data_IF_447804721741
#
_entry.id   IF_447804721741
#
_cell.length_a   1.000
_cell.length_b   1.000
_cell.length_c   1.000
_cell.angle_alpha   90.00
_cell.angle_beta   90.00
_cell.angle_gamma   90.00
#
_symmetry.space_group_name_H-M   'P 1'
#
loop_
_entity.id
_entity.type
_entity.pdbx_description
1 polymer ?
#
# COMPACT_ATOMS: atom_id res chain seq x y z
N UNK A 1 -21.08 -8.70 -13.01
CA UNK A 1 -20.64 -8.69 -11.80
C UNK A 1 -18.67 -9.36 -12.26
N UNK A 2 -17.86 -8.49 -11.38
CA UNK A 2 -16.12 -8.70 -11.78
C UNK A 2 -15.97 -9.81 -11.07
N UNK A 3 -15.38 -11.09 -11.61
CA UNK A 3 -14.52 -12.04 -11.52
C UNK A 3 -13.02 -11.51 -10.43
N UNK A 4 -13.32 -11.99 -8.73
CA UNK A 4 -12.71 -11.61 -8.07
C UNK A 4 -11.16 -12.31 -8.67
N UNK A 5 -10.01 -11.58 -8.46
CA UNK A 5 -8.79 -12.33 -8.88
C UNK A 5 -7.96 -12.94 -7.93
N UNK A 6 -7.17 -13.65 -8.95
CA UNK A 6 -5.96 -14.14 -8.33
C UNK A 6 -4.91 -13.96 -8.90
N UNK A 7 -3.71 -14.21 -7.76
CA UNK A 7 -2.58 -13.88 -7.90
C UNK A 7 -1.74 -15.34 -7.73
N UNK A 8 -1.01 -16.02 -8.84
CA UNK A 8 -0.34 -16.89 -8.65
C UNK A 8 -0.77 -18.45 -7.96
N UNK A 9 -1.89 -18.11 -7.62
CA UNK A 9 -2.84 -19.43 -7.27
C UNK A 9 -3.52 -18.46 -5.74
N UNK A 10 -2.71 -17.38 -5.12
CA UNK A 10 -3.13 -16.98 -3.84
C UNK A 10 -4.68 -16.37 -4.64
N UNK A 11 -6.24 -16.86 -4.09
CA UNK A 11 -7.07 -15.73 -4.28
C UNK A 11 -7.63 -14.85 -3.28
N UNK A 12 -7.78 -13.72 -3.96
CA UNK A 12 -8.30 -12.71 -3.00
C UNK A 12 -9.72 -12.39 -3.33
N UNK A 13 -10.34 -11.86 -1.82
CA UNK A 13 -11.95 -11.89 -1.20
C UNK A 13 -12.71 -10.69 -1.81
N UNK A 14 -12.15 -10.11 -2.86
CA UNK A 14 -11.92 -8.51 -3.04
C UNK A 14 -11.22 -8.36 -4.17
N UNK A 15 -11.58 -6.43 -4.68
CA UNK A 15 -10.57 -6.05 -5.41
C UNK A 15 -10.38 -4.61 -4.93
N UNK A 16 -10.54 -4.29 -3.63
CA UNK A 16 -9.59 -3.17 -3.42
C UNK A 16 -8.43 -3.67 -2.45
N UNK A 17 -7.30 -3.20 -3.08
CA UNK A 17 -5.66 -3.42 -2.38
C UNK A 17 -4.78 -1.89 -1.65
N UNK A 18 -4.92 -2.94 -0.32
CA UNK A 18 -3.81 -1.64 -0.01
C UNK A 18 -2.40 -1.79 -0.84
N UNK A 19 -2.10 -0.47 -0.94
CA UNK A 19 -0.96 -0.15 -2.15
C UNK A 19 -0.16 0.07 -0.66
N UNK A 20 1.75 -0.52 -1.52
CA UNK A 20 2.68 -0.21 -0.36
C UNK A 20 3.18 1.47 -0.19
N UNK A 21 2.90 2.02 1.18
CA UNK A 21 3.56 3.05 1.61
C UNK A 21 4.70 3.66 2.66
N UNK A 22 5.86 4.34 2.30
CA UNK A 22 6.49 4.17 3.66
C UNK A 22 6.21 5.13 4.43
N UNK A 23 6.12 4.82 6.25
CA UNK A 23 5.73 5.75 6.56
C UNK A 23 4.18 5.69 7.23
N UNK A 24 3.41 4.09 6.30
CA UNK A 24 2.12 4.36 6.30
C UNK A 24 1.42 2.64 6.68
N UNK A 25 1.92 2.07 5.82
CA UNK A 25 1.41 0.38 5.53
C UNK A 25 2.47 -0.26 6.38
N UNK A 26 2.53 0.30 7.78
CA UNK A 26 3.63 -0.77 8.73
C UNK A 26 2.38 -1.68 9.26
N UNK A 27 2.88 -2.52 10.21
CA UNK A 27 2.24 -3.31 10.79
C UNK A 27 0.72 -3.32 11.25
N UNK A 28 0.63 -2.17 11.89
CA UNK A 28 -0.35 -1.86 12.71
C UNK A 28 -1.74 -1.28 11.90
N UNK A 29 -0.90 -0.93 10.57
CA UNK A 29 -2.18 0.04 9.72
C UNK A 29 -2.60 -1.49 8.94
N UNK A 30 -1.74 -2.01 8.31
CA UNK A 30 -1.87 -3.47 7.55
C UNK A 30 -3.05 -4.70 8.14
N UNK A 31 -2.76 -4.60 9.66
CA UNK A 31 -3.76 -4.88 10.20
C UNK A 31 -5.12 -4.31 10.19
N UNK A 32 -4.95 -3.08 10.59
CA UNK A 32 -6.27 -2.60 10.66
C UNK A 32 -7.11 -2.32 9.06
N UNK A 33 -6.56 -2.24 8.07
CA UNK A 33 -6.69 -2.36 6.88
C UNK A 33 -7.18 -3.81 6.20
N UNK A 34 -6.35 -4.60 6.58
CA UNK A 34 -6.66 -6.05 6.67
C UNK A 34 -8.61 -6.35 6.96
N UNK A 35 -8.76 -6.17 8.14
CA UNK A 35 -9.89 -6.12 8.89
C UNK A 35 -10.93 -5.14 8.44
N UNK A 36 -10.58 -4.12 8.00
CA UNK A 36 -11.48 -3.32 7.04
C UNK A 36 -12.01 -3.72 5.50
N UNK A 37 -11.43 -5.13 5.56
CA UNK A 37 -11.96 -5.60 3.75
C UNK A 37 -10.71 -5.32 2.77
N UNK A 38 -9.58 -4.56 3.05
CA UNK A 38 -8.52 -4.88 2.32
C UNK A 38 -7.84 -6.22 1.54
N UNK A 39 -8.49 -6.83 0.46
CA UNK A 39 -8.37 -8.05 -0.23
C UNK A 39 -6.84 -8.70 -0.37
N UNK A 40 -5.45 -7.78 -0.10
CA UNK A 40 -4.59 -8.05 -0.23
C UNK A 40 -3.97 -6.59 0.63
N UNK A 41 -2.91 -6.75 1.72
CA UNK A 41 -2.29 -5.85 2.11
C UNK A 41 -0.79 -6.04 1.54
N UNK A 42 -0.47 -4.48 1.27
CA UNK A 42 1.12 -4.51 0.68
C UNK A 42 1.75 -3.88 1.51
N UNK A 43 3.11 -4.16 2.54
CA UNK A 43 3.79 -4.14 3.66
C UNK A 43 4.86 -2.87 2.75
N UNK A 44 5.60 -1.77 3.74
CA UNK A 44 6.67 -0.95 3.46
C UNK A 44 7.87 -2.11 2.72
N UNK A 45 8.13 -1.11 2.08
CA UNK A 45 9.30 -1.73 0.90
C UNK A 45 10.61 -1.48 1.70
N UNK A 46 10.93 -3.14 1.43
CA UNK A 46 12.22 -3.19 2.33
C UNK A 46 13.60 -3.36 1.50
N UNK A 47 14.65 -3.02 1.90
CA UNK A 47 15.59 -2.76 1.13
C UNK A 47 16.46 -4.12 1.41
N UNK A 48 16.63 -5.01 0.20
CA UNK A 48 17.48 -6.37 0.13
C UNK A 48 19.07 -6.37 0.52
N UNK A 49 19.44 -4.94 0.21
CA UNK A 49 20.77 -4.73 1.21
C UNK A 49 20.72 -4.84 2.57
N UNK A 50 19.81 -3.99 3.00
CA UNK A 50 19.52 -4.20 4.45
C UNK A 50 19.08 -5.74 5.25
N UNK A 51 18.65 -6.18 4.39
CA UNK A 51 17.98 -8.18 5.16
C UNK A 51 19.71 -8.57 4.36
N UNK A 52 20.68 -8.32 3.18
CA UNK A 52 21.77 -9.00 2.94
C UNK A 52 22.58 -8.76 4.10
N UNK A 53 23.01 -7.64 4.49
CA UNK A 53 23.64 -7.10 5.45
C UNK A 53 23.09 -7.33 7.41
N UNK A 54 21.90 -7.60 7.22
CA UNK A 54 21.08 -7.95 8.52
C UNK A 54 21.20 -7.24 9.57
N UNK A 55 20.66 -6.12 8.74
CA UNK A 55 20.39 -4.80 9.78
C UNK A 55 18.50 -5.21 10.50
N UNK A 56 19.08 -5.50 11.59
CA UNK A 56 18.06 -5.51 12.57
C UNK A 56 16.54 -4.43 12.46
N UNK A 57 16.37 -3.28 12.48
CA UNK A 57 15.49 -2.25 11.31
C UNK A 57 14.64 -2.82 10.37
N UNK A 58 15.20 -3.42 9.37
CA UNK A 58 15.11 -3.98 8.27
C UNK A 58 14.65 -5.02 8.72
N UNK A 59 15.14 -6.30 9.41
CA UNK A 59 14.42 -7.31 9.54
C UNK A 59 13.05 -6.99 10.48
N UNK A 60 12.91 -6.66 11.46
CA UNK A 60 11.78 -5.75 11.94
C UNK A 60 10.72 -5.57 10.61
N UNK A 61 10.79 -4.97 10.38
CA UNK A 61 9.64 -4.74 8.98
C UNK A 61 9.03 -5.94 8.24
N UNK A 62 10.02 -7.06 8.35
CA UNK A 62 9.20 -8.53 8.03
C UNK A 62 8.13 -9.25 8.98
N UNK A 63 7.64 -8.32 10.35
CA UNK A 63 7.21 -8.77 10.99
C UNK A 63 5.30 -8.81 9.88
N UNK A 64 4.93 -10.25 10.07
CA UNK A 64 3.64 -10.32 9.43
C UNK A 64 2.27 -11.03 10.88
N UNK A 65 1.31 -10.09 11.17
CA UNK A 65 0.37 -10.43 12.01
C UNK A 65 -0.30 -11.93 11.39
N UNK A 66 -0.48 -13.15 12.17
CA UNK A 66 -1.17 -14.62 11.50
C UNK A 66 -2.94 -14.56 10.83
N UNK A 67 -3.11 -13.16 11.61
CA UNK A 67 -4.69 -12.63 11.04
C UNK A 67 -4.57 -11.97 9.53
N UNK A 68 -3.52 -11.04 9.03
CA UNK A 68 -3.93 -10.16 8.03
C UNK A 68 -3.34 -11.07 6.66
N UNK A 69 -3.28 -12.18 6.77
CA UNK A 69 -3.68 -13.55 5.08
C UNK A 69 -5.07 -12.78 4.56
N UNK A 70 -4.52 -12.31 3.17
CA UNK A 70 -3.57 -12.91 2.60
C UNK A 70 -2.78 -11.39 2.49
N UNK A 71 -1.20 -11.19 2.31
CA UNK A 71 -0.01 -10.24 3.08
C UNK A 71 0.86 -10.58 1.75
N UNK A 72 1.16 -9.39 1.32
CA UNK A 72 2.29 -9.01 0.47
C UNK A 72 3.56 -8.30 1.17
N UNK A 73 4.89 -8.86 1.11
CA UNK A 73 5.94 -8.10 1.46
C UNK A 73 6.48 -7.35 0.19
N UNK A 74 7.27 -6.08 0.25
CA UNK A 74 7.89 -5.52 -0.54
C UNK A 74 9.44 -5.04 -0.86
N UNK A 75 9.57 -5.61 -1.64
CA UNK A 75 11.55 -5.78 -1.49
C UNK A 75 12.18 -4.47 -2.63
N UNK A 76 13.03 -3.51 -2.48
CA UNK A 76 13.29 -2.67 -3.48
C UNK A 76 15.38 -3.04 -3.39
N UNK A 77 15.63 -2.58 -4.24
CA UNK A 77 17.03 -3.15 -4.83
C UNK A 77 17.84 -3.02 -6.41
N UNK A 78 18.98 -3.25 -6.94
CA UNK A 78 19.04 -3.07 -8.39
C UNK A 78 19.84 -4.08 -8.42
N UNK A 79 20.64 -5.02 -7.91
CA UNK A 79 21.68 -6.15 -7.53
C UNK A 79 20.35 -7.51 -8.06
N UNK A 80 20.75 -8.23 -8.72
CA UNK A 80 19.81 -9.75 -8.96
C UNK A 80 19.98 -10.61 -8.15
N UNK A 81 21.61 -10.82 -7.63
CA UNK A 81 21.57 -11.86 -6.75
C UNK A 81 21.34 -11.54 -5.37
N UNK A 82 21.44 -10.24 -5.04
CA UNK A 82 21.09 -9.27 -3.38
C UNK A 82 19.81 -9.63 -3.32
N UNK A 83 18.95 -9.47 -4.09
CA UNK A 83 17.28 -9.46 -4.59
C UNK A 83 16.84 -10.29 -4.27
N UNK A 84 17.89 -11.66 -4.77
CA UNK A 84 17.15 -13.49 -4.58
C UNK A 84 17.09 -13.69 -3.37
N UNK A 85 18.68 -13.44 -2.98
CA UNK A 85 18.99 -13.62 -1.48
C UNK A 85 17.67 -12.94 -0.28
N UNK A 86 17.51 -11.56 -0.33
CA UNK A 86 16.39 -10.73 0.07
C UNK A 86 15.05 -11.27 0.11
N UNK A 87 14.80 -11.96 -1.22
CA UNK A 87 13.45 -12.99 -0.80
C UNK A 87 13.12 -13.94 -0.38
N UNK A 88 14.54 -14.88 -0.51
CA UNK A 88 14.55 -15.77 0.49
C UNK A 88 14.44 -15.59 1.85
N UNK A 89 14.98 -14.38 2.46
CA UNK A 89 14.88 -14.10 3.75
C UNK A 89 13.37 -13.70 4.27
N UNK A 90 12.85 -12.74 3.08
CA UNK A 90 11.52 -12.49 2.73
C UNK A 90 10.42 -13.23 3.44
N UNK A 91 10.32 -14.88 1.87
CA UNK A 91 9.80 -15.75 2.29
C UNK A 91 9.62 -16.61 4.08
N UNK A 92 10.91 -16.62 4.42
CA UNK A 92 10.66 -16.97 5.91
C UNK A 92 10.12 -16.35 7.19
N UNK A 93 9.59 -14.94 6.45
CA UNK A 93 8.65 -14.42 7.30
C UNK A 93 6.82 -15.22 7.03
N UNK A 94 7.14 -15.44 6.05
CA UNK A 94 5.75 -16.54 5.19
C UNK A 94 4.48 -15.65 4.70
N UNK A 95 4.90 -14.70 4.23
CA UNK A 95 3.87 -13.67 3.26
C UNK A 95 3.40 -14.58 2.20
N UNK A 96 2.58 -14.46 1.90
CA UNK A 96 1.80 -15.14 0.55
C UNK A 96 2.17 -14.73 -1.14
N UNK A 97 2.62 -13.60 -0.97
CA UNK A 97 3.34 -12.83 -1.72
C UNK A 97 4.89 -12.42 -1.35
N UNK A 98 5.62 -11.81 -2.48
CA UNK A 98 6.54 -10.94 -2.43
C UNK A 98 6.34 -10.29 -4.00
N UNK A 99 6.55 -8.79 -3.71
CA UNK A 99 6.32 -7.78 -4.28
C UNK A 99 7.50 -6.80 -4.86
N UNK A 100 8.19 -6.75 -5.87
CA UNK A 100 9.02 -5.73 -6.47
C UNK A 100 9.06 -4.37 -6.45
N UNK A 101 9.45 -3.37 -5.76
CA UNK A 101 9.37 -2.26 -6.02
C UNK A 101 10.03 -1.55 -7.35
N UNK A 102 9.43 -1.27 -8.57
CA UNK A 102 10.11 -0.84 -9.34
C UNK A 102 9.48 0.82 -10.01
N UNK A 103 8.53 1.41 -8.93
CA UNK A 103 8.26 2.70 -9.12
C UNK A 103 8.35 3.90 -8.15
N UNK A 104 8.98 3.44 -7.01
CA UNK A 104 9.21 4.64 -5.67
C UNK A 104 9.96 5.53 -6.67
N UNK A 105 9.89 6.85 -6.89
CA UNK A 105 10.36 8.11 -6.91
C UNK A 105 11.04 8.65 -6.69
N UNK A 106 11.66 8.67 -5.12
CA UNK A 106 12.54 9.65 -4.21
C UNK A 106 13.78 9.52 -4.51
N UNK A 107 14.44 10.48 -4.47
CA UNK A 107 15.56 10.56 -4.72
C UNK A 107 16.58 9.91 -4.38
N UNK A 108 16.89 9.16 -2.56
CA UNK A 108 17.19 8.57 -1.93
C UNK A 108 17.46 7.43 -2.57
N UNK A 109 16.57 6.75 -3.15
CA UNK A 109 15.96 5.02 -3.57
C UNK A 109 16.89 5.36 -5.31
N UNK A 110 16.49 6.26 -6.11
CA UNK A 110 16.89 6.54 -7.49
C UNK A 110 18.20 6.81 -7.77
N UNK A 111 18.69 7.10 -6.52
CA UNK A 111 20.39 7.29 -6.87
C UNK A 111 21.55 6.30 -6.84
N UNK A 112 20.61 5.09 -6.21
CA UNK A 112 21.42 4.20 -5.90
C UNK A 112 21.09 2.85 -7.59
N UNK A 113 20.24 3.32 -8.15
CA UNK A 113 19.84 2.79 -9.53
C UNK A 113 18.26 1.63 -8.96
N UNK A 114 17.99 1.80 -7.71
CA UNK A 114 16.92 1.38 -7.19
C UNK A 114 14.96 1.85 -7.67
N UNK A 115 13.86 1.14 -7.37
CA UNK A 115 12.59 2.11 -7.90
C UNK A 115 12.51 1.99 -8.82
N UNK A 116 12.15 3.29 -9.08
CA UNK A 116 11.63 3.93 -10.69
C UNK A 116 12.79 3.45 -11.38
N UNK A 117 14.41 3.99 -10.99
CA UNK A 117 15.44 4.10 -12.16
C UNK A 117 15.62 2.80 -12.74
N UNK A 118 14.54 1.76 -12.19
CA UNK A 118 14.94 0.13 -13.11
C UNK A 118 13.86 0.21 -14.09
N UNK A 119 13.35 1.34 -14.33
CA UNK A 119 12.29 1.34 -15.66
C UNK A 119 13.22 1.80 -16.72
N UNK A 120 14.94 2.25 -16.35
CA UNK A 120 15.32 2.85 -17.33
C UNK A 120 16.52 2.25 -18.25
N UNK A 121 16.31 0.53 -17.47
CA UNK A 121 16.92 -0.66 -17.62
C UNK A 121 16.21 -1.87 -17.91
N UNK A 122 15.37 -2.22 -18.87
CA UNK A 122 14.42 -3.15 -18.82
C UNK A 122 15.25 -4.84 -18.67
N UNK A 123 16.14 -4.74 -19.07
CA UNK A 123 16.91 -6.02 -18.98
C UNK A 123 17.53 -6.53 -17.63
N UNK A 124 18.06 -5.24 -16.48
CA UNK A 124 18.13 -5.38 -15.70
C UNK A 124 17.05 -6.00 -14.63
N UNK A 125 15.94 -5.38 -15.09
CA UNK A 125 14.53 -5.52 -14.05
C UNK A 125 14.09 -6.54 -14.70
N UNK A 126 14.03 -7.41 -15.88
CA UNK A 126 13.87 -8.40 -15.87
C UNK A 126 14.09 -9.53 -15.30
N UNK A 127 15.78 -9.43 -15.42
CA UNK A 127 16.77 -10.26 -14.65
C UNK A 127 16.92 -10.33 -13.04
N UNK A 128 16.08 -9.22 -12.41
CA UNK A 128 15.71 -9.06 -11.33
C UNK A 128 14.99 -10.06 -10.62
N UNK A 129 13.96 -9.78 -11.61
CA UNK A 129 12.47 -10.26 -11.32
C UNK A 129 12.73 -12.03 -11.96
N UNK A 130 13.62 -12.22 -12.57
CA UNK A 130 13.87 -14.20 -12.78
C UNK A 130 14.25 -14.37 -12.04
N UNK A 131 15.71 -14.11 -11.31
CA UNK A 131 16.50 -13.67 -10.20
C UNK A 131 15.65 -14.10 -8.87
N UNK A 132 14.41 -13.56 -8.84
CA UNK A 132 13.61 -13.57 -7.85
C UNK A 132 12.51 -14.81 -7.72
N UNK A 133 11.93 -14.93 -8.98
CA UNK A 133 11.02 -15.97 -9.39
C UNK A 133 11.88 -17.68 -9.14
N UNK A 134 12.97 -17.68 -9.52
CA UNK A 134 13.96 -19.07 -9.40
C UNK A 134 14.15 -18.93 -7.85
N UNK A 135 14.13 -18.13 -6.98
CA UNK A 135 14.94 -18.52 -6.10
C UNK A 135 14.07 -18.78 -4.94
N UNK A 136 12.47 -18.18 -4.72
CA UNK A 136 11.05 -18.06 -3.88
C UNK A 136 10.10 -19.19 -4.65
N UNK A 137 9.18 -19.73 -3.46
CA UNK A 137 7.94 -20.79 -4.22
C UNK A 137 6.97 -19.98 -3.98
N UNK A 138 6.78 -18.57 -3.06
CA UNK A 138 5.72 -17.67 -3.18
C UNK A 138 5.55 -17.03 -4.95
N UNK A 139 4.28 -16.39 -4.96
CA UNK A 139 4.22 -15.70 -5.99
C UNK A 139 4.82 -14.17 -5.82
N UNK A 140 5.59 -13.75 -7.14
CA UNK A 140 7.02 -12.84 -7.03
C UNK A 140 5.67 -11.89 -7.86
N UNK A 141 5.28 -10.71 -7.99
CA UNK A 141 4.75 -9.40 -8.24
C UNK A 141 5.71 -7.79 -8.39
N UNK A 142 5.15 -7.41 -9.88
CA UNK A 142 6.01 -6.10 -9.69
C UNK A 142 5.24 -4.92 -9.53
N UNK A 143 5.38 -4.00 -8.59
CA UNK A 143 4.81 -2.29 -9.13
C UNK A 143 5.60 -1.39 -9.17
N UNK A 144 5.20 -0.94 -10.83
CA UNK A 144 5.65 -0.03 -11.55
C UNK A 144 5.11 1.53 -11.56
N UNK A 145 5.49 2.36 -12.10
CA UNK A 145 4.94 3.80 -13.04
C UNK A 145 4.84 3.24 -14.33
N UNK A 146 4.14 4.60 -15.14
CA UNK A 146 4.26 4.21 -16.69
C UNK A 146 5.90 4.69 -17.35
N UNK A 147 6.81 5.21 -16.82
CA UNK A 147 8.30 5.47 -16.76
C UNK A 147 9.00 6.49 -15.95
N UNK A 148 9.98 6.92 -16.74
CA UNK A 148 10.46 7.93 -15.81
C UNK A 148 10.37 9.06 -15.84
N UNK A 149 9.77 9.66 -17.42
CA UNK A 149 9.39 11.14 -18.10
C UNK A 149 7.98 10.49 -18.88
N UNK A 150 8.01 11.35 -18.72
CA UNK A 150 6.36 11.18 -20.12
C UNK A 150 7.15 11.20 -21.54
N UNK A 151 8.11 11.37 -21.75
CA UNK A 151 8.76 11.74 -23.17
C UNK A 151 9.51 9.91 -22.97
N UNK A 152 9.44 9.25 -21.99
CA UNK A 152 10.21 7.93 -21.75
C UNK A 152 9.24 7.14 -20.99
N UNK A 153 8.24 6.60 -21.39
CA UNK A 153 7.09 5.92 -20.67
C UNK A 153 7.34 4.68 -21.85
N UNK A 154 7.73 3.59 -20.78
CA UNK A 154 7.96 2.51 -21.35
C UNK A 154 7.18 0.86 -20.29
N UNK A 155 6.59 1.54 -19.97
CA UNK A 155 5.38 0.34 -18.90
C UNK A 155 5.10 -0.82 -19.61
N UNK A 156 4.50 -0.45 -21.26
CA UNK A 156 4.10 -1.51 -21.89
C UNK A 156 5.43 -2.67 -22.06
N UNK A 157 6.72 -2.50 -22.70
CA UNK A 157 7.82 -3.02 -22.73
C UNK A 157 8.37 -3.55 -21.17
N UNK A 158 8.70 -3.11 -20.38
CA UNK A 158 8.63 -3.56 -18.87
C UNK A 158 7.72 -4.40 -18.28
N UNK A 159 6.57 -4.40 -18.56
CA UNK A 159 5.43 -5.73 -18.37
C UNK A 159 5.11 -6.68 -19.13
N UNK A 160 5.49 -6.60 -20.22
CA UNK A 160 6.12 -7.86 -21.55
C UNK A 160 7.26 -8.34 -20.50
N UNK A 161 8.37 -7.92 -19.96
CA UNK A 161 9.55 -8.67 -19.86
C UNK A 161 9.52 -8.60 -18.61
N UNK A 162 8.56 -8.25 -17.43
CA UNK A 162 8.11 -9.26 -16.38
C UNK A 162 7.87 -10.10 -16.34
N UNK A 163 6.49 -9.89 -17.13
CA UNK A 163 5.51 -11.27 -17.60
C UNK A 163 6.54 -12.48 -18.12
N UNK A 164 7.08 -12.08 -18.93
CA UNK A 164 8.59 -13.12 -19.49
C UNK A 164 9.18 -14.15 -18.39
N UNK A 165 9.74 -12.91 -17.74
CA UNK A 165 10.18 -13.08 -16.37
C UNK A 165 9.83 -14.54 -15.12
N UNK A 166 8.33 -14.79 -15.29
CA UNK A 166 7.68 -15.31 -14.18
C UNK A 166 7.35 -14.02 -13.50
N UNK A 167 6.59 -13.01 -13.41
CA UNK A 167 5.89 -12.44 -12.20
C UNK A 167 4.38 -12.92 -12.58
N UNK A 168 3.64 -12.74 -11.21
CA UNK A 168 2.57 -13.46 -11.22
C UNK A 168 1.52 -11.97 -11.40
N UNK A 169 1.68 -11.15 -11.10
CA UNK A 169 1.15 -10.02 -11.42
C UNK A 169 1.65 -8.79 -11.13
N UNK A 170 1.16 -7.60 -11.71
CA UNK A 170 1.69 -6.08 -12.49
C UNK A 170 0.87 -5.17 -11.55
N UNK A 171 1.67 -4.23 -10.98
CA UNK A 171 0.77 -3.13 -10.45
C UNK A 171 0.88 -1.66 -10.70
N UNK A 172 0.60 -0.97 -11.93
CA UNK A 172 0.60 -0.25 -12.19
C UNK A 172 -0.11 1.44 -12.44
N UNK A 173 1.04 1.86 -11.68
CA UNK A 173 0.47 3.48 -11.05
C UNK A 173 0.16 3.99 -12.38
N UNK A 174 -0.43 4.90 -12.56
CA UNK A 174 -0.61 6.06 -13.73
C UNK A 174 -0.40 7.01 -14.03
N UNK A 175 1.32 7.24 -13.16
CA UNK A 175 1.85 8.31 -13.52
C UNK A 175 3.53 7.80 -14.10
N UNK A 176 4.36 8.85 -14.33
CA UNK A 176 5.57 8.79 -14.11
C UNK A 176 6.65 8.96 -13.43
N UNK A 177 7.66 8.78 -13.27
CA UNK A 177 8.47 9.09 -12.17
C UNK A 177 8.58 10.57 -11.81
N UNK A 178 8.50 11.54 -12.44
CA UNK A 178 8.78 13.21 -12.50
C UNK A 178 7.57 13.16 -12.02
N UNK A 179 5.82 12.87 -12.63
CA UNK A 179 4.70 13.56 -12.09
C UNK A 179 4.24 13.19 -10.68
N UNK A 180 5.42 12.29 -9.80
CA UNK A 180 5.24 12.02 -8.47
C UNK A 180 3.87 12.09 -8.21
N UNK A 181 2.70 13.05 -7.47
CA UNK A 181 2.15 12.65 -7.17
C UNK A 181 1.01 13.67 -7.73
N UNK A 182 1.54 14.52 -8.80
CA UNK A 182 0.78 15.85 -9.50
C UNK A 182 0.04 15.44 -10.69
N UNK A 183 -0.83 16.25 -11.52
CA UNK A 183 -1.88 16.17 -12.70
C UNK A 183 -2.93 14.82 -11.73
N UNK A 184 -3.35 14.35 -12.73
CA UNK A 184 -4.17 12.60 -12.83
C UNK A 184 -3.56 11.75 -13.74
N UNK A 185 -3.87 10.46 -12.89
CA UNK A 185 -3.24 9.21 -13.64
C UNK A 185 -3.65 8.99 -14.66
N UNK A 186 -2.89 8.64 -15.62
CA UNK A 186 -2.96 8.00 -16.78
C UNK A 186 -4.01 6.73 -16.68
N UNK A 187 -5.09 6.54 -16.89
CA UNK A 187 -5.73 5.20 -16.88
C UNK A 187 -5.64 4.57 -18.13
N UNK A 188 -5.50 5.35 -19.45
CA UNK A 188 -5.04 4.74 -20.57
C UNK A 188 -4.40 3.97 -21.36
N UNK A 189 -3.15 4.68 -20.08
CA UNK A 189 -1.59 3.46 -20.41
C UNK A 189 -1.78 2.54 -19.34
N UNK A 190 -2.64 2.27 -18.61
CA UNK A 190 -2.90 1.14 -17.69
C UNK A 190 -3.75 0.31 -18.59
N UNK A 191 -4.70 0.13 -18.99
CA UNK A 191 -5.50 -0.35 -20.40
C UNK A 191 -4.45 -1.04 -21.51
N UNK A 192 -3.29 -0.23 -21.95
CA UNK A 192 -2.23 -0.70 -22.66
C UNK A 192 -1.83 -1.94 -22.05
N UNK A 193 -1.40 -1.82 -20.93
CA UNK A 193 -0.64 -2.51 -20.15
C UNK A 193 -1.18 -3.84 -20.19
N UNK A 194 -2.60 -3.22 -19.59
CA UNK A 194 -3.69 -4.88 -19.63
C UNK A 194 -3.85 -6.03 -21.00
N UNK A 195 -3.96 -5.00 -22.21
CA UNK A 195 -3.94 -5.52 -23.28
C UNK A 195 -2.82 -6.16 -23.51
N UNK A 196 -1.56 -5.71 -23.47
CA UNK A 196 -0.18 -5.95 -23.59
C UNK A 196 0.39 -7.81 -23.18
N UNK A 197 -0.57 -8.15 -21.88
CA UNK A 197 0.41 -9.13 -21.27
C UNK A 197 -1.20 -10.04 -20.64
N UNK A 198 -0.97 -10.84 -20.04
CA UNK A 198 -2.09 -12.20 -20.05
C UNK A 198 -1.73 -12.21 -18.23
N UNK A 199 -0.72 -12.20 -17.74
CA UNK A 199 -1.10 -11.91 -16.20
C UNK A 199 -1.69 -10.91 -15.43
N UNK A 200 -2.34 -11.03 -14.48
CA UNK A 200 -3.66 -10.11 -13.87
C UNK A 200 -2.30 -8.49 -13.81
N UNK A 201 -3.22 -7.93 -13.89
CA UNK A 201 -2.78 -6.19 -13.97
C UNK A 201 -3.49 -6.00 -12.93
N UNK A 202 -2.77 -4.99 -12.15
CA UNK A 202 -3.73 -4.41 -10.80
C UNK A 202 -3.73 -2.66 -11.18
N UNK A 203 -4.70 -2.04 -11.33
CA UNK A 203 -4.34 -0.62 -11.35
C UNK A 203 -4.18 0.35 -10.41
N UNK A 204 -3.48 1.53 -10.50
CA UNK A 204 -3.02 2.24 -8.80
C UNK A 204 -3.05 4.09 -9.46
N UNK A 205 -3.92 4.57 -9.00
CA UNK A 205 -3.77 6.07 -9.28
C UNK A 205 -4.98 6.64 -9.16
N UNK A 206 -5.29 7.58 -8.18
CA UNK A 206 -6.79 8.35 -8.34
C UNK A 206 -7.93 7.82 -7.80
N UNK A 207 -8.07 6.14 -7.23
CA UNK A 207 -9.04 5.76 -6.98
C UNK A 207 -9.25 6.21 -5.41
N UNK A 208 -10.46 6.94 -5.25
CA UNK A 208 -10.90 7.62 -3.81
C UNK A 208 -12.26 7.18 -3.01
N UNK A 209 -12.86 6.62 -4.05
CA UNK A 209 -14.01 6.15 -3.78
C UNK A 209 -14.22 4.64 -4.31
N UNK A 210 -16.16 4.14 -4.47
CA UNK A 210 -16.54 2.90 -5.38
C UNK A 210 -16.35 3.09 -6.43
N UNK A 211 -17.40 4.45 -7.04
CA UNK A 211 -17.15 4.97 -8.06
C UNK A 211 -16.46 4.83 -9.18
N UNK A 212 -14.94 5.86 -8.78
CA UNK A 212 -13.76 5.96 -8.79
C UNK A 212 -13.48 4.36 -9.10
N UNK A 213 -13.51 3.34 -8.46
CA UNK A 213 -12.70 2.22 -8.18
C UNK A 213 -13.58 1.46 -9.97
N UNK A 214 -14.42 1.38 -9.71
CA UNK A 214 -15.46 0.93 -10.55
C UNK A 214 -15.28 1.47 -12.21
N UNK A 215 -14.65 2.37 -12.23
CA UNK A 215 -14.63 3.61 -13.55
C UNK A 215 -13.03 2.68 -14.05
N UNK A 216 -11.77 2.77 -12.90
CA UNK A 216 -10.82 2.89 -13.49
C UNK A 216 -10.37 0.84 -13.98
N UNK A 217 -11.73 0.50 -13.41
CA UNK A 217 -11.89 -1.41 -13.82
C UNK A 217 -12.74 -1.24 -15.36
N UNK A 218 -13.17 -0.64 -15.35
CA UNK A 218 -14.08 -0.42 -16.61
C UNK A 218 -12.89 -0.03 -17.83
N UNK A 219 -12.84 1.04 -17.68
CA UNK A 219 -11.81 1.92 -18.54
C UNK A 219 -10.52 1.00 -18.67
N UNK A 220 -9.81 0.29 -18.28
CA UNK A 220 -8.55 0.17 -18.12
C UNK A 220 -8.91 -1.76 -18.59
N UNK A 221 -9.91 -2.73 -17.87
CA UNK A 221 -9.86 -3.78 -17.67
C UNK A 221 -8.98 -4.66 -16.81
N UNK A 222 -8.46 -3.59 -15.89
CA UNK A 222 -7.33 -4.13 -14.89
C UNK A 222 -8.74 -4.88 -13.95
N UNK A 223 -7.59 -6.26 -13.54
CA UNK A 223 -7.99 -7.04 -12.26
C UNK A 223 -8.58 -6.49 -10.76
N UNK A 224 -8.13 -5.26 -10.62
CA UNK A 224 -8.20 -5.03 -9.25
C UNK A 224 -7.54 -3.69 -9.06
N UNK A 225 -7.99 -3.14 -7.93
CA UNK A 225 -7.35 -1.91 -7.71
C UNK A 225 -6.46 -1.57 -6.44
N UNK A 226 -5.09 -1.11 -6.35
CA UNK A 226 -4.58 -0.60 -5.26
C UNK A 226 -4.99 0.69 -4.94
N UNK A 227 -5.08 0.95 -3.66
CA UNK A 227 -5.70 1.80 -2.99
C UNK A 227 -4.10 2.55 -1.91
N UNK A 228 -3.72 3.80 -2.55
CA UNK A 228 -2.63 4.61 -1.43
C UNK A 228 -3.00 5.95 -0.85
N UNK A 229 -2.93 6.64 -1.16
CA UNK A 229 -3.09 7.90 -0.40
C UNK A 229 -4.72 8.39 -0.14
N UNK A 230 -5.71 7.89 -0.63
CA UNK A 230 -7.39 7.93 -0.05
C UNK A 230 -7.53 6.73 1.18
N UNK A 231 -6.49 5.60 1.18
CA UNK A 231 -6.90 4.91 2.27
C UNK A 231 -5.81 5.11 3.65
N UNK A 232 -5.10 6.14 3.57
CA UNK A 232 -4.02 6.72 4.75
C UNK A 232 -5.59 7.51 5.69
N UNK A 233 -5.77 7.17 6.67
CA UNK A 233 -6.59 7.62 8.09
C UNK A 233 -8.18 7.13 7.48
N UNK A 234 -8.28 6.79 6.04
CA UNK A 234 -9.41 5.64 6.00
C UNK A 234 -9.54 4.93 5.53
N UNK A 235 -8.98 3.55 6.67
CA UNK A 235 -9.65 2.40 5.74
C UNK A 235 -10.55 1.49 5.48
N UNK A 236 -11.73 2.38 6.01
CA UNK A 236 -13.41 1.88 5.17
C UNK A 236 -13.40 1.72 3.95
N UNK A 237 -12.35 2.59 3.05
CA UNK A 237 -12.36 3.01 1.54
C UNK A 237 -12.10 1.61 1.24
N UNK A 238 -11.94 0.36 1.83
CA UNK A 238 -11.85 -0.80 1.01
C UNK A 238 -13.31 -2.06 1.23
N UNK A 239 -13.43 -1.87 1.99
CA UNK A 239 -14.98 -2.13 2.13
C UNK A 239 -16.01 -1.47 1.21
N UNK A 240 -15.82 -0.17 1.34
CA UNK A 240 -16.94 0.86 0.32
C UNK A 240 -16.99 0.27 -1.06
N UNK A 241 -15.57 0.19 -1.46
CA UNK A 241 -15.17 -0.11 -3.00
C UNK A 241 -15.51 -1.32 -3.11
N UNK A 242 -15.43 -2.01 -2.13
CA UNK A 242 -15.34 -3.76 -2.97
C UNK A 242 -17.62 -4.02 -2.26
N UNK A 243 -18.10 -3.22 -1.71
CA UNK A 243 -19.92 -2.92 -1.51
C UNK A 243 -20.12 -2.34 -2.58
N UNK A 244 -19.47 -1.12 -3.28
CA UNK A 244 -19.92 -0.62 -4.61
C UNK A 244 -19.52 -1.74 -5.93
N UNK A 245 -18.52 -2.36 -5.72
CA UNK A 245 -18.31 -3.05 -7.04
C UNK A 245 -19.18 -4.34 -7.17
N UNK A 246 -19.80 -4.88 -5.80
CA UNK A 246 -20.71 -5.76 -5.60
C UNK A 246 -22.18 -5.72 -5.95
N UNK A 247 -22.41 -4.38 -5.42
CA UNK A 247 -24.07 -3.98 -5.05
C UNK A 247 -24.26 -2.59 -6.13
N UNK A 248 -23.05 -1.97 -6.12
CA UNK A 248 -24.11 -0.27 -6.55
C UNK A 248 -24.05 0.23 -5.36
N UNK A 249 -24.38 -0.36 -4.62
CA UNK A 249 -24.27 1.08 -3.25
C UNK A 249 -23.13 1.67 -2.53
N UNK A 250 -23.42 3.18 -2.56
CA UNK A 250 -22.30 3.97 -1.88
C UNK A 250 -22.77 3.73 -0.33
N UNK A 251 -21.50 3.61 0.29
CA UNK A 251 -21.87 3.30 1.83
C UNK A 251 -21.47 4.56 2.57
N UNK A 252 -22.03 4.64 3.65
CA UNK A 252 -22.46 6.34 4.64
C UNK A 252 -20.61 6.28 4.93
N UNK A 253 -20.17 7.44 5.04
CA UNK A 253 -18.80 7.69 5.54
C UNK A 253 -18.78 7.30 6.67
N UNK A 254 -17.99 6.76 7.39
CA UNK A 254 -17.73 6.76 8.91
C UNK A 254 -17.74 7.99 9.75
N UNK A 255 -18.70 7.88 10.63
CA UNK A 255 -18.81 9.00 11.70
C UNK A 255 -17.37 9.77 12.29
N UNK A 256 -17.64 10.09 12.88
CA UNK A 256 -16.51 11.32 13.33
C UNK A 256 -15.95 10.10 15.04
N UNK A 257 -16.74 9.71 15.76
CA UNK A 257 -16.49 8.78 16.67
C UNK A 257 -15.98 7.71 16.44
N UNK A 258 -16.24 6.74 15.12
CA UNK A 258 -15.91 5.67 14.36
C UNK A 258 -14.40 6.16 13.89
N UNK A 259 -13.87 7.51 13.30
CA UNK A 259 -12.50 7.82 12.86
C UNK A 259 -11.94 8.41 14.27
N UNK A 260 -12.13 8.84 15.34
CA UNK A 260 -11.49 8.81 16.88
C UNK A 260 -11.03 7.45 17.60
N UNK A 261 -12.16 6.97 17.20
CA UNK A 261 -11.94 5.32 17.93
C UNK A 261 -10.57 4.80 17.14
N UNK A 262 -11.14 4.86 15.92
CA UNK A 262 -9.86 4.26 14.96
C UNK A 262 -8.48 4.69 15.26
N UNK A 263 -8.46 6.06 15.39
CA UNK A 263 -7.12 6.67 15.59
C UNK A 263 -6.55 5.89 16.59
N UNK A 264 -7.19 5.56 18.13
CA UNK A 264 -6.75 5.59 19.27
C UNK A 264 -6.10 3.82 19.45
N UNK A 265 -7.09 3.07 18.48
CA UNK A 265 -6.76 1.80 18.17
C UNK A 265 -5.34 1.67 17.00
N UNK A 266 -5.40 2.67 15.88
CA UNK A 266 -4.14 2.63 15.01
C UNK A 266 -2.46 2.83 15.91
N UNK A 267 -2.76 4.09 17.37
CA UNK A 267 -1.69 4.73 17.62
C UNK A 267 -1.51 3.12 19.11
N UNK A 268 -2.32 2.17 19.62
CA UNK A 268 -2.22 1.62 20.33
C UNK A 268 -1.23 0.37 19.66
N UNK A 269 -1.82 0.00 18.82
CA UNK A 269 -1.09 -0.64 17.10
C UNK A 269 0.22 -0.76 17.39
N UNK A 270 0.40 0.87 17.16
CA UNK A 270 1.76 1.19 16.72
C UNK A 270 2.65 0.97 18.43
N UNK A 271 2.32 0.82 19.27
CA UNK A 271 2.83 1.22 20.43
C UNK A 271 3.43 -0.10 21.12
N UNK A 272 2.48 -1.18 20.38
CA UNK A 272 2.65 -2.53 20.47
C UNK A 272 3.68 -2.94 19.58
N UNK A 273 4.15 -2.12 18.28
CA UNK A 273 4.79 -2.75 17.18
C UNK A 273 6.21 -1.98 17.06
N UNK A 274 6.13 -0.89 18.00
CA UNK A 274 7.51 0.64 17.92
C UNK A 274 8.03 0.58 19.02
N UNK A 275 6.60 0.60 20.38
CA UNK A 275 6.87 1.16 21.03
C UNK A 275 6.65 2.86 21.62
N UNK A 276 6.44 3.16 22.30
CA UNK A 276 5.18 4.54 22.77
C UNK A 276 6.07 5.33 22.20
N UNK A 277 7.67 5.52 22.37
CA UNK A 277 7.94 7.01 22.03
C UNK A 277 8.18 7.51 20.36
N UNK A 278 8.41 5.89 19.76
CA UNK A 278 8.09 6.59 18.22
C UNK A 278 7.01 5.85 17.79
N UNK A 279 6.18 5.31 18.45
CA UNK A 279 4.71 5.20 17.94
C UNK A 279 3.74 6.84 18.21
N UNK A 280 3.94 7.32 18.63
CA UNK A 280 3.07 8.57 19.48
C UNK A 280 3.38 10.01 18.16
N UNK A 281 4.79 9.70 17.83
CA UNK A 281 5.71 10.65 16.87
C UNK A 281 5.00 10.23 15.31
N UNK A 282 5.02 8.83 15.19
CA UNK A 282 4.31 8.47 13.96
C UNK A 282 3.10 8.49 13.63
N UNK A 283 2.64 8.58 14.81
CA UNK A 283 0.81 8.74 14.78
C UNK A 283 0.36 10.28 14.49
N UNK A 284 1.10 11.28 14.41
CA UNK A 284 0.86 12.45 14.52
C UNK A 284 0.68 12.76 12.60
N UNK A 285 1.41 11.90 12.05
CA UNK A 285 0.63 12.37 11.05
C UNK A 285 -0.45 11.16 10.51
N UNK A 286 -0.98 10.52 11.14
CA UNK A 286 -1.99 9.43 10.77
C UNK A 286 -3.12 10.08 10.91
N UNK A 287 -3.25 10.84 12.56
CA UNK A 287 -3.80 11.39 13.10
C UNK A 287 -4.46 13.06 12.26
N UNK A 288 -3.43 13.24 11.69
CA UNK A 288 -3.84 14.34 10.55
C UNK A 288 -4.86 14.26 9.55
N UNK A 289 -4.87 12.70 8.82
CA UNK A 289 -5.75 12.04 8.00
C UNK A 289 -6.79 11.63 8.62
N UNK A 290 -6.88 10.84 9.96
CA UNK A 290 -8.39 10.67 10.52
C UNK A 290 -9.06 11.92 10.85
N UNK A 291 -8.71 13.19 11.40
CA UNK A 291 -9.45 13.82 11.78
C UNK A 291 -9.94 15.00 10.76
N UNK A 292 -9.51 14.94 9.35
CA UNK A 292 -9.99 15.50 8.10
C UNK A 292 -10.95 15.80 7.96
N UNK A 293 -11.82 17.31 8.12
CA UNK A 293 -13.10 17.33 8.15
C UNK A 293 -13.78 17.67 9.50
N UNK A 294 -13.12 17.13 10.52
CA UNK A 294 -13.67 17.15 12.10
C UNK A 294 -13.78 18.72 12.09
N UNK A 295 -14.97 19.19 13.42
CA UNK A 295 -15.05 20.19 13.55
C UNK A 295 -13.93 20.53 14.46
N UNK A 296 -13.37 22.26 14.16
CA UNK A 296 -12.35 22.50 14.96
C UNK A 296 -10.94 21.31 14.38
N UNK A 297 -11.00 20.82 13.60
CA UNK A 297 -9.85 19.66 13.33
C UNK A 297 -8.51 20.32 13.71
N UNK A 298 -8.32 21.66 12.96
CA UNK A 298 -6.79 22.55 13.03
C UNK A 298 -6.30 22.43 14.39
N UNK A 299 -7.65 22.87 15.68
CA UNK A 299 -6.84 22.98 17.00
C UNK A 299 -6.53 21.26 17.45
N UNK A 300 -7.81 20.56 17.18
CA UNK A 300 -7.37 18.88 17.70
C UNK A 300 -5.91 18.56 17.28
N UNK A 301 -5.76 18.74 15.67
CA UNK A 301 -4.15 18.68 15.45
C UNK A 301 -3.49 19.16 16.21
N UNK A 302 -2.91 20.43 16.62
CA UNK A 302 -2.32 20.87 17.42
C UNK A 302 -1.99 20.65 18.88
N UNK A 303 -3.14 20.24 19.31
CA UNK A 303 -3.25 19.47 20.62
C UNK A 303 -2.71 18.10 20.40
N UNK A 304 -3.05 17.61 19.82
CA UNK A 304 -2.42 16.01 19.84
C UNK A 304 -0.27 16.05 19.07
N UNK A 305 -0.39 17.48 18.22
CA UNK A 305 1.21 17.39 18.30
C UNK A 305 2.02 17.55 19.46
N UNK A 306 1.13 17.77 20.78
CA UNK A 306 2.15 18.09 21.92
C UNK A 306 2.08 16.57 22.82
N UNK A 307 1.30 16.01 22.75
CA UNK A 307 1.26 14.34 22.78
C UNK A 307 2.46 13.98 22.96
N UNK A 308 3.17 13.27 23.66
CA UNK A 308 4.37 12.64 24.24
C UNK A 308 3.75 11.09 24.56
N UNK A 309 2.78 10.91 25.30
CA UNK A 309 2.37 9.44 25.77
C UNK A 309 1.29 8.87 24.89
N UNK A 310 1.05 7.89 24.53
CA UNK A 310 -0.71 7.07 24.42
C UNK A 310 -1.38 8.08 25.36
N UNK A 311 -1.02 8.01 26.40
CA UNK A 311 -2.25 8.33 27.71
C UNK A 311 -2.72 10.30 27.12
N UNK A 312 -1.72 10.93 26.68
CA UNK A 312 -2.15 11.88 27.34
C UNK A 312 -2.83 12.27 25.61
N UNK A 313 -2.36 11.35 24.32
CA UNK A 313 -3.25 11.42 23.17
C UNK A 313 -4.54 10.89 23.15
N UNK A 314 -4.95 9.81 24.10
CA UNK A 314 -6.51 9.76 24.29
C UNK A 314 -6.80 10.68 25.19
N UNK A 315 -6.14 11.71 26.28
CA UNK A 315 -7.10 12.77 27.28
C UNK A 315 -7.49 13.56 26.33
N UNK A 316 -6.85 13.93 25.40
CA UNK A 316 -6.55 15.13 24.22
C UNK A 316 -7.71 14.79 23.20
N UNK A 317 -8.02 13.70 22.93
CA UNK A 317 -9.55 12.98 21.85
C UNK A 317 -10.41 12.92 23.32
N UNK A 318 -10.36 12.61 24.17
CA UNK A 318 -11.49 12.57 25.09
C UNK A 318 -12.38 14.04 25.38
N UNK A 319 -11.39 15.09 26.06
CA UNK A 319 -11.25 16.28 25.68
C UNK A 319 -12.42 16.81 24.50
N UNK A 320 -11.62 16.43 23.71
CA UNK A 320 -12.59 16.82 22.07
C UNK A 320 -14.43 16.67 22.21
N UNK A 321 -14.19 14.81 22.05
CA UNK A 321 -15.26 14.22 22.81
C UNK A 321 -16.33 14.93 23.65
N UNK A 322 -16.06 15.17 24.44
CA UNK A 322 -16.88 15.84 25.32
C UNK A 322 -17.20 17.19 25.36
N UNK A 323 -15.87 17.95 24.55
CA UNK A 323 -16.69 19.69 23.83
C UNK A 323 -17.46 19.45 22.79
N UNK A 324 -17.72 18.60 22.22
CA UNK A 324 -18.36 18.12 20.68
C UNK A 324 -19.69 17.69 21.32
N UNK A 325 -19.99 17.01 22.55
CA UNK A 325 -20.82 16.28 22.47
C UNK A 325 -20.81 14.97 22.14
N UNK A 326 -19.92 14.37 21.71
CA UNK A 326 -19.80 12.77 20.94
C UNK A 326 -19.48 12.12 21.50
N UNK A 327 -19.89 11.86 22.91
CA UNK A 327 -19.72 11.03 24.16
C UNK A 327 -21.44 10.67 24.42
N UNK A 328 -21.18 9.41 23.71
CA UNK A 328 -22.83 8.69 23.61
C UNK A 328 -23.03 7.35 22.89
N UNK A 329 -22.19 6.55 22.48
CA UNK A 329 -22.06 5.32 22.67
C UNK A 329 -20.98 4.68 22.31
N UNK A 330 -20.55 4.17 23.26
CA UNK A 330 -19.21 2.93 23.38
C UNK A 330 -20.04 1.70 23.91
N UNK A 331 -20.71 1.03 22.90
CA UNK A 331 -21.17 -0.45 22.32
C UNK A 331 -20.56 -0.67 20.94
N UNK A 332 -19.64 -1.42 21.12
CA UNK A 332 -18.51 -1.96 19.53
C UNK A 332 -18.93 -3.13 20.20
#
# INVERSE_FOLDING_TARGET
>A
MYKKPSIGGVELDGWALLAPMAGVSDLAYRVIAHRMGAALTTAEMVSAKGLYYKNEKTEDMLKIDPGEHPVALQLFGSDPEIMALGAKEMEKAGPDIIDINMGCPMQKVVKNGDGSALMKNIPLAQSIVKAMVEAVHVPVTVKMRLGWSRDTENCIELARAVEEAGAAAITVHGRTREDFYQGKADWSMIAKVVSAVHIPVIGNGDVVDGPSAKRLMEETGCAAVAIGRAAWGNPWIFKAVDTYLETGEIMDPPSWEMRLAMSREHLHGLVLEKGEYAAVREMRAHASRYFNGLPQATALRREIMKALTEQEFNDTLDRYEEEKGLRGTRDW
#
